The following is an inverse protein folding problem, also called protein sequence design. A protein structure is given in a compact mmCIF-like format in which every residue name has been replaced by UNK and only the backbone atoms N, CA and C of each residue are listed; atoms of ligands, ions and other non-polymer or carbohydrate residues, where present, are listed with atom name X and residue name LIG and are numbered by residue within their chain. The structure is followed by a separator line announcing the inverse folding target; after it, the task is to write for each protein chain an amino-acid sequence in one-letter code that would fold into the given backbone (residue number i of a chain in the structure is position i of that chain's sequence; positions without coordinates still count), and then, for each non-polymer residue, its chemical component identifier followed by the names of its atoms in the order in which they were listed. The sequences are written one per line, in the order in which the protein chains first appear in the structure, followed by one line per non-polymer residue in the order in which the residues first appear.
data_IF_152223485221
#
_entry.id   IF_152223485221
#
_cell.length_a   1.000
_cell.length_b   1.000
_cell.length_c   1.000
_cell.angle_alpha   90.00
_cell.angle_beta   90.00
_cell.angle_gamma   90.00
#
_symmetry.space_group_name_H-M   'P 1'
#
loop_
_entity.id
_entity.type
_entity.pdbx_description
1 polymer ?
#
# COMPACT_ATOMS: atom_id res chain seq x y z
N UNK A 1 -63.82 -34.42 -33.54
CA UNK A 1 -64.00 -32.83 -33.48
C UNK A 1 -62.87 -32.39 -32.45
N UNK A 2 -61.61 -31.83 -33.58
CA UNK A 2 -60.71 -31.10 -33.14
C UNK A 2 -60.67 -30.18 -32.57
N UNK A 3 -59.96 -29.33 -31.95
CA UNK A 3 -58.45 -28.12 -31.98
C UNK A 3 -58.77 -27.65 -30.32
N UNK A 4 -57.32 -27.63 -30.18
CA UNK A 4 -56.33 -26.54 -30.43
C UNK A 4 -56.23 -25.76 -29.16
N UNK A 5 -55.55 -25.65 -28.29
CA UNK A 5 -54.96 -24.87 -27.08
C UNK A 5 -53.46 -24.83 -27.08
N UNK A 6 -53.03 -23.91 -28.34
CA UNK A 6 -51.70 -23.36 -28.53
C UNK A 6 -51.15 -22.76 -27.69
N UNK A 7 -50.88 -23.11 -26.16
CA UNK A 7 -49.63 -22.43 -25.75
C UNK A 7 -48.43 -21.99 -26.28
N UNK A 8 -48.31 -20.14 -26.48
CA UNK A 8 -46.79 -19.88 -27.01
C UNK A 8 -46.51 -19.73 -25.70
N UNK A 9 -45.18 -19.93 -25.35
CA UNK A 9 -43.93 -19.49 -25.00
C UNK A 9 -43.23 -18.70 -25.43
N UNK A 10 -43.85 -17.03 -24.62
CA UNK A 10 -42.26 -16.69 -25.12
C UNK A 10 -41.34 -16.52 -24.56
N UNK A 11 -40.27 -17.09 -25.29
CA UNK A 11 -38.84 -16.90 -24.33
C UNK A 11 -38.30 -15.83 -24.26
N UNK A 12 -38.32 -14.97 -23.10
CA UNK A 12 -37.82 -13.80 -23.06
C UNK A 12 -36.13 -14.39 -22.59
N UNK A 13 -35.86 -13.99 -24.03
CA UNK A 13 -34.36 -13.81 -24.25
C UNK A 13 -33.89 -13.01 -23.24
N UNK A 14 -33.16 -13.47 -21.37
CA UNK A 14 -32.34 -12.95 -20.85
C UNK A 14 -30.65 -12.62 -21.85
N UNK A 15 -30.63 -11.32 -22.12
CA UNK A 15 -29.15 -11.44 -22.25
C UNK A 15 -28.81 -11.10 -21.29
N UNK A 16 -27.92 -12.12 -20.55
CA UNK A 16 -26.89 -11.56 -19.76
C UNK A 16 -25.66 -10.83 -21.05
N UNK A 17 -25.50 -9.67 -20.67
CA UNK A 17 -24.35 -9.24 -20.97
C UNK A 17 -23.24 -9.08 -19.60
N UNK A 18 -22.99 -10.19 -19.95
CA UNK A 18 -21.08 -10.90 -18.83
C UNK A 18 -20.46 -10.22 -19.36
N UNK A 19 -19.89 -9.00 -19.59
CA UNK A 19 -19.64 -7.83 -19.68
C UNK A 19 -18.43 -7.32 -18.66
N UNK A 20 -17.77 -7.89 -18.21
CA UNK A 20 -16.35 -8.02 -17.12
C UNK A 20 -15.70 -9.38 -17.10
N UNK A 21 -14.75 -9.47 -18.01
CA UNK A 21 -13.91 -10.48 -17.92
C UNK A 21 -13.22 -9.94 -16.47
N UNK A 22 -13.60 -11.22 -15.53
CA UNK A 22 -12.34 -10.95 -14.06
C UNK A 22 -11.29 -11.10 -14.70
N UNK A 23 -9.96 -10.12 -14.64
CA UNK A 23 -8.45 -10.36 -15.00
C UNK A 23 -8.23 -11.05 -14.00
N UNK A 24 -7.25 -12.35 -13.85
CA UNK A 24 -6.51 -13.34 -13.27
C UNK A 24 -5.70 -11.94 -12.63
N UNK A 25 -5.73 -11.88 -11.02
CA UNK A 25 -4.61 -11.55 -10.01
C UNK A 25 -3.14 -11.23 -10.81
N UNK A 26 -2.97 -12.10 -11.83
CA UNK A 26 -1.78 -12.36 -12.45
C UNK A 26 -1.28 -11.11 -13.05
N UNK A 27 -2.84 -10.73 -14.24
CA UNK A 27 -2.56 -10.30 -15.33
C UNK A 27 -2.58 -8.97 -14.76
N UNK A 28 -2.62 -8.53 -13.34
CA UNK A 28 -2.49 -6.93 -12.77
C UNK A 28 -1.16 -6.43 -13.14
N UNK A 29 0.14 -7.51 -13.30
CA UNK A 29 1.45 -7.48 -13.17
C UNK A 29 1.84 -7.91 -14.48
N UNK A 30 2.44 -6.92 -14.79
CA UNK A 30 3.79 -6.92 -16.10
C UNK A 30 4.74 -7.89 -16.04
N UNK A 31 5.22 -8.17 -17.49
CA UNK A 31 6.61 -9.30 -16.80
C UNK A 31 7.50 -9.00 -16.07
N UNK A 32 7.80 -7.73 -16.26
CA UNK A 32 8.90 -6.43 -15.40
C UNK A 32 8.48 -6.73 -14.26
N UNK A 33 7.47 -6.17 -13.76
CA UNK A 33 6.65 -6.18 -12.55
C UNK A 33 6.64 -7.77 -11.48
N UNK A 34 6.89 -8.97 -12.53
CA UNK A 34 7.01 -10.33 -12.10
C UNK A 34 8.63 -10.24 -11.88
N UNK A 35 9.82 -9.73 -11.63
CA UNK A 35 11.05 -9.73 -11.76
C UNK A 35 12.02 -9.47 -10.50
N UNK A 36 10.66 -9.54 -9.11
CA UNK A 36 11.33 -9.32 -7.80
C UNK A 36 12.73 -8.35 -7.87
N UNK A 37 12.62 -7.28 -8.17
CA UNK A 37 13.72 -6.32 -8.33
C UNK A 37 12.91 -4.66 -8.44
N UNK A 38 13.27 -3.99 -7.99
CA UNK A 38 13.16 -2.34 -8.11
C UNK A 38 13.16 -1.89 -9.60
N UNK A 39 13.85 -2.37 -10.47
CA UNK A 39 14.13 -1.72 -11.85
C UNK A 39 13.46 -1.35 -12.76
N UNK A 40 12.02 -1.88 -12.40
CA UNK A 40 11.04 -1.22 -13.14
C UNK A 40 10.19 -0.39 -12.67
N UNK A 41 10.45 0.52 -11.29
CA UNK A 41 10.12 1.12 -10.81
C UNK A 41 10.77 2.38 -9.95
N UNK A 42 12.03 1.99 -10.66
CA UNK A 42 13.08 3.06 -9.98
C UNK A 42 12.72 4.73 -9.90
N UNK A 43 11.87 4.96 -11.00
CA UNK A 43 11.40 6.10 -10.68
C UNK A 43 10.36 6.52 -9.56
N UNK A 44 9.82 5.55 -8.77
CA UNK A 44 8.77 5.74 -7.13
C UNK A 44 10.16 5.85 -6.15
N UNK A 45 11.45 6.06 -6.35
CA UNK A 45 12.30 6.65 -5.16
C UNK A 45 12.85 7.89 -5.58
N UNK A 46 13.35 8.35 -4.47
CA UNK A 46 13.89 10.01 -4.73
C UNK A 46 15.28 9.87 -5.51
N UNK A 47 15.43 10.24 -6.50
CA UNK A 47 16.84 10.43 -7.07
C UNK A 47 16.89 8.82 -8.26
N UNK A 48 15.78 8.25 -8.24
CA UNK A 48 16.07 6.82 -8.93
C UNK A 48 16.67 6.04 -8.44
N UNK A 49 16.77 5.81 -7.07
CA UNK A 49 17.84 5.16 -6.16
C UNK A 49 16.79 4.11 -5.02
N UNK A 50 16.91 3.15 -5.76
CA UNK A 50 15.76 2.30 -4.61
C UNK A 50 16.37 1.42 -3.53
N UNK A 51 15.98 1.75 -2.47
CA UNK A 51 16.31 0.74 -1.34
C UNK A 51 16.77 -0.64 -1.86
N UNK A 52 17.91 -0.75 -1.58
CA UNK A 52 18.67 -2.27 -1.81
C UNK A 52 18.06 -3.60 -0.45
N UNK A 53 17.27 -4.71 -0.98
CA UNK A 53 16.81 -5.71 -0.01
C UNK A 53 18.03 -5.72 0.44
N UNK A 54 19.75 -6.35 0.07
CA UNK A 54 20.64 -6.58 1.26
C UNK A 54 20.70 -5.80 2.52
N UNK A 55 19.87 -4.95 2.25
CA UNK A 55 20.13 -4.08 3.81
C UNK A 55 18.94 -4.37 4.85
N UNK A 56 18.27 -5.22 4.77
CA UNK A 56 17.42 -6.41 5.36
C UNK A 56 18.05 -7.46 5.66
N UNK A 57 17.96 -8.00 7.19
CA UNK A 57 18.42 -8.97 7.25
C UNK A 57 18.08 -10.50 6.45
N UNK A 58 18.87 -10.97 6.04
CA UNK A 58 18.37 -12.52 5.56
C UNK A 58 17.12 -13.33 6.32
N UNK A 59 17.23 -12.90 7.85
CA UNK A 59 16.03 -13.63 8.31
C UNK A 59 14.78 -13.55 7.92
N UNK A 60 14.59 -11.98 7.32
CA UNK A 60 13.28 -11.71 6.81
C UNK A 60 12.99 -11.73 5.75
N UNK A 61 13.69 -12.35 5.12
CA UNK A 61 13.71 -13.00 3.20
C UNK A 61 12.93 -12.38 2.76
N UNK A 62 13.91 -10.94 2.11
CA UNK A 62 13.67 -9.73 1.73
C UNK A 62 12.83 -10.23 0.56
N UNK A 63 11.82 -9.66 -0.41
CA UNK A 63 11.66 -9.38 -1.69
C UNK A 63 11.28 -7.96 -2.11
N UNK A 64 11.80 -7.41 -3.43
CA UNK A 64 11.59 -5.98 -3.99
C UNK A 64 10.13 -6.47 -4.90
N UNK A 65 8.97 -5.03 -4.60
CA UNK A 65 8.21 -5.39 -5.70
C UNK A 65 7.55 -4.02 -6.45
N UNK A 66 7.35 -4.30 -7.78
CA UNK A 66 6.97 -3.19 -8.24
C UNK A 66 5.47 -3.24 -8.70
N UNK A 67 4.91 -2.34 -8.24
CA UNK A 67 3.68 -2.03 -8.80
C UNK A 67 3.50 -0.66 -9.85
N UNK A 68 2.85 0.09 -10.43
CA UNK A 68 2.22 1.00 -11.66
C UNK A 68 2.42 2.10 -10.88
N UNK A 69 2.14 2.06 -9.24
CA UNK A 69 1.83 3.76 -8.31
C UNK A 69 2.76 3.63 -7.87
N UNK A 70 3.47 2.36 -6.70
CA UNK A 70 4.16 2.14 -5.60
C UNK A 70 5.00 1.27 -5.46
N UNK A 71 6.18 0.70 -4.90
CA UNK A 71 7.02 0.11 -4.18
C UNK A 71 7.39 -0.62 -3.32
N UNK A 72 6.86 -2.31 -3.25
CA UNK A 72 6.98 -2.74 -1.54
C UNK A 72 8.38 -3.54 -1.30
N UNK A 73 9.01 -3.01 -0.57
CA UNK A 73 9.83 -4.46 0.59
C UNK A 73 9.41 -4.69 1.03
N UNK A 74 9.11 -6.15 0.76
CA UNK A 74 8.45 -7.13 1.61
C UNK A 74 9.41 -7.99 2.45
N UNK A 75 8.59 -9.01 3.63
CA UNK A 75 9.20 -9.31 4.02
C UNK A 75 8.41 -10.83 4.17
N UNK A 76 8.83 -12.16 3.88
CA UNK A 76 8.21 -13.16 3.89
C UNK A 76 7.80 -14.08 5.08
N UNK A 77 8.76 -13.35 5.83
CA UNK A 77 8.88 -13.59 7.50
C UNK A 77 7.45 -13.32 8.42
N UNK A 78 7.41 -11.62 8.15
CA UNK A 78 6.29 -11.04 8.96
C UNK A 78 5.01 -11.13 7.70
N UNK A 79 5.38 -11.80 6.43
CA UNK A 79 3.99 -11.80 5.54
C UNK A 79 3.70 -10.45 5.56
N UNK A 80 4.22 -9.59 5.80
CA UNK A 80 3.50 -7.66 5.93
C UNK A 80 4.99 -6.97 5.10
N UNK A 81 4.33 -5.74 4.26
CA UNK A 81 5.95 -4.96 3.44
C UNK A 81 6.58 -4.57 4.96
N UNK A 82 7.77 -4.53 4.26
CA UNK A 82 8.51 -3.61 5.63
C UNK A 82 8.57 -2.18 5.51
N UNK A 83 8.44 -1.71 4.05
CA UNK A 83 8.60 -0.21 3.22
C UNK A 83 7.44 -0.72 2.24
N UNK A 84 6.73 0.33 2.20
CA UNK A 84 5.55 0.97 1.07
C UNK A 84 5.90 2.04 0.30
N UNK A 85 6.45 2.46 -0.66
CA UNK A 85 7.47 3.97 -1.72
C UNK A 85 6.07 3.67 -2.69
N UNK A 86 5.90 5.37 -2.10
CA UNK A 86 5.10 6.09 -3.39
C UNK A 86 5.50 7.31 -3.84
N UNK A 87 5.40 7.61 -5.06
CA UNK A 87 5.71 9.29 -5.66
C UNK A 87 4.18 9.71 -5.86
N UNK A 88 3.83 10.67 -5.07
CA UNK A 88 3.04 11.25 -5.29
C UNK A 88 3.30 13.19 -5.99
N UNK A 89 2.46 13.30 -6.72
CA UNK A 89 2.27 14.77 -6.87
C UNK A 89 1.18 15.16 -7.17
N UNK A 90 0.43 16.76 -8.14
CA UNK A 90 -0.61 16.85 -7.86
C UNK A 90 -0.97 16.56 -9.41
N UNK A 91 -0.33 16.13 -10.34
CA UNK A 91 -1.30 15.47 -11.59
C UNK A 91 -1.47 13.92 -11.03
N UNK A 92 -0.87 13.20 -10.90
CA UNK A 92 -1.23 12.19 -10.11
C UNK A 92 -2.58 11.80 -9.47
N UNK A 93 -2.16 12.75 -8.72
CA UNK A 93 -3.52 12.86 -7.44
C UNK A 93 -4.75 13.37 -7.81
N UNK A 94 -4.49 14.32 -9.21
CA UNK A 94 -5.86 14.72 -10.03
C UNK A 94 -6.37 13.11 -10.74
N UNK A 95 -5.80 12.42 -11.76
CA UNK A 95 -5.74 11.40 -12.32
C UNK A 95 -6.65 10.25 -10.87
N UNK A 96 -6.18 10.34 -9.93
CA UNK A 96 -6.67 9.46 -8.86
C UNK A 96 -7.86 9.75 -8.42
N UNK A 97 -8.69 10.59 -8.73
CA UNK A 97 -9.74 11.53 -8.14
C UNK A 97 -11.33 10.91 -9.50
N UNK A 98 -11.75 9.94 -8.55
CA UNK A 98 -12.84 9.84 -9.20
C UNK A 98 -12.57 7.83 -9.62
N UNK A 99 -11.93 7.61 -9.83
CA UNK A 99 -11.08 6.28 -9.36
C UNK A 99 -12.00 5.03 -8.38
N UNK A 100 -12.72 4.38 -9.43
CA UNK A 100 -13.57 3.17 -8.65
C UNK A 100 -12.66 2.60 -7.58
N UNK A 101 -13.35 2.48 -5.90
CA UNK A 101 -12.52 1.30 -5.17
C UNK A 101 -12.80 -0.42 -5.55
N UNK A 102 -12.17 -0.92 -5.94
CA UNK A 102 -12.78 -2.49 -6.17
C UNK A 102 -13.34 -3.11 -5.31
N UNK A 103 -12.27 -2.79 -3.98
CA UNK A 103 -12.81 -3.51 -2.88
C UNK A 103 -12.28 -5.22 -2.61
N UNK A 104 -11.45 -5.52 -3.90
CA UNK A 104 -11.06 -6.98 -4.46
C UNK A 104 -10.04 -6.97 -3.74
N UNK A 105 -9.53 -7.56 -2.20
CA UNK A 105 -8.46 -7.73 -1.80
C UNK A 105 -8.06 -9.71 -2.31
N UNK A 106 -6.35 -9.69 -2.81
CA UNK A 106 -6.38 -11.05 -3.10
C UNK A 106 -4.37 -11.26 -3.06
N UNK A 107 -4.64 -12.57 -2.08
CA UNK A 107 -3.03 -12.80 -1.93
C UNK A 107 -1.85 -12.65 -3.33
N UNK A 108 -1.09 -12.17 -3.19
CA UNK A 108 0.06 -11.23 -4.33
C UNK A 108 0.53 -12.43 -5.10
N UNK A 109 0.22 -12.74 -6.03
CA UNK A 109 0.28 -13.88 -6.94
C UNK A 109 2.37 -14.22 -7.05
N UNK A 110 2.98 -13.24 -7.14
CA UNK A 110 4.51 -12.76 -7.00
C UNK A 110 5.05 -13.62 -6.17
N UNK A 111 4.48 -13.66 -5.11
CA UNK A 111 4.79 -14.54 -3.74
C UNK A 111 4.42 -15.49 -3.56
N UNK A 112 5.65 -16.52 -3.31
CA UNK A 112 5.07 -18.26 -3.18
C UNK A 112 4.42 -18.23 -1.59
N UNK A 113 3.13 -19.64 -2.01
CA UNK A 113 2.19 -19.35 -0.55
C UNK A 113 2.59 -19.28 0.94
N UNK A 114 3.75 -19.96 1.18
CA UNK A 114 4.43 -19.79 2.60
C UNK A 114 4.89 -18.41 3.04
N UNK A 115 5.33 -17.89 1.88
CA UNK A 115 6.03 -16.48 2.10
C UNK A 115 4.96 -15.03 2.36
N UNK A 116 3.95 -15.63 1.80
CA UNK A 116 2.76 -14.70 1.48
C UNK A 116 1.40 -14.31 2.92
N UNK A 117 0.70 -13.32 2.94
CA UNK A 117 -0.33 -13.28 3.81
C UNK A 117 -1.91 -14.26 2.89
N UNK A 118 -2.43 -14.54 3.69
CA UNK A 118 -3.85 -14.95 2.90
C UNK A 118 -4.90 -14.69 3.36
N UNK A 119 -6.10 -14.47 2.13
CA UNK A 119 -7.12 -13.99 3.08
C UNK A 119 -8.01 -14.37 3.98
N UNK A 120 -7.82 -15.82 4.64
CA UNK A 120 -8.19 -16.64 5.86
C UNK A 120 -7.50 -15.87 6.84
N UNK A 121 -5.88 -15.19 6.82
CA UNK A 121 -5.64 -15.16 7.87
C UNK A 121 -6.27 -13.71 8.30
N UNK A 122 -6.60 -12.59 8.10
CA UNK A 122 -7.53 -11.74 8.64
C UNK A 122 -9.27 -12.07 8.75
N UNK A 123 -9.40 -13.32 8.44
CA UNK A 123 -11.08 -13.58 8.57
C UNK A 123 -11.00 -13.78 10.27
N UNK A 124 -11.75 -13.46 10.84
CA UNK A 124 -12.32 -13.62 12.37
C UNK A 124 -11.65 -13.05 13.16
N UNK A 125 -10.32 -11.78 12.68
CA UNK A 125 -9.84 -11.27 13.44
C UNK A 125 -10.37 -9.86 13.44
N UNK A 126 -10.38 -9.47 14.48
CA UNK A 126 -10.70 -7.69 15.01
C UNK A 126 -9.87 -6.57 14.23
N UNK A 127 -9.56 -6.90 13.51
CA UNK A 127 -8.39 -6.30 12.55
C UNK A 127 -8.21 -5.71 11.18
N UNK A 128 -8.07 -4.55 10.78
CA UNK A 128 -8.20 -4.60 9.50
C UNK A 128 -7.23 -4.60 8.55
N UNK A 129 -7.69 -4.48 7.09
CA UNK A 129 -6.51 -4.79 6.02
C UNK A 129 -6.08 -3.57 5.61
N UNK A 130 -4.74 -2.84 6.83
CA UNK A 130 -4.76 -1.54 6.66
C UNK A 130 -3.66 -1.41 5.30
N UNK A 131 -3.99 -0.28 4.73
CA UNK A 131 -3.51 -0.15 3.51
C UNK A 131 -1.63 0.88 3.57
N UNK A 132 -0.80 0.21 3.09
CA UNK A 132 0.10 1.21 3.38
C UNK A 132 0.48 2.32 1.71
N UNK A 133 0.41 1.66 0.51
CA UNK A 133 -0.28 2.76 -0.24
C UNK A 133 -1.55 2.68 -0.71
N UNK A 134 -2.44 3.91 -0.10
CA UNK A 134 -3.87 3.82 -0.51
C UNK A 134 -4.18 3.80 -1.23
N UNK A 135 -5.42 3.21 -1.78
CA UNK A 135 -5.99 3.10 -2.59
C UNK A 135 -6.80 4.54 -3.28
N UNK A 136 -6.65 5.47 -2.59
CA UNK A 136 -6.86 6.79 -2.75
C UNK A 136 -6.16 7.62 -3.71
N UNK A 137 -4.44 7.20 -3.82
CA UNK A 137 -3.89 7.49 -4.10
C UNK A 137 -3.72 7.24 -5.59
N UNK A 138 -4.10 5.96 -5.84
CA UNK A 138 -3.84 5.03 -6.99
C UNK A 138 -4.85 5.76 -8.88
N UNK A 139 -3.80 6.16 -9.29
CA UNK A 139 -4.01 7.64 -10.37
C UNK A 139 -4.92 6.24 -11.54
N UNK A 140 -4.89 5.55 -11.83
CA UNK A 140 -5.96 4.47 -12.94
C UNK A 140 -6.71 3.24 -11.79
N UNK A 141 -7.20 2.55 -13.04
CA UNK A 141 -7.96 1.51 -12.66
C UNK A 141 -6.97 0.20 -11.99
N UNK A 142 -5.53 -0.13 -12.69
CA UNK A 142 -5.09 -1.30 -12.73
C UNK A 142 -4.05 -0.78 -11.55
N UNK A 143 -3.56 0.24 -11.30
CA UNK A 143 -3.08 1.05 -9.91
C UNK A 143 -3.83 0.95 -8.50
N UNK A 144 -5.09 1.12 -8.68
CA UNK A 144 -6.22 0.60 -7.79
C UNK A 144 -6.43 -0.75 -7.25
N UNK A 145 -6.69 -1.49 -8.83
CA UNK A 145 -6.35 -2.62 -8.32
C UNK A 145 -5.33 -3.70 -8.07
N UNK A 146 -4.08 -3.12 -8.19
CA UNK A 146 -2.84 -3.61 -7.61
C UNK A 146 -2.77 -3.23 -6.29
N UNK A 147 -3.66 -1.81 -6.02
CA UNK A 147 -3.13 -1.27 -4.01
C UNK A 147 -3.79 -2.02 -3.06
N UNK A 148 -4.68 -3.46 -3.46
CA UNK A 148 -6.15 -4.28 -2.57
C UNK A 148 -4.85 -5.72 -2.80
N UNK A 149 -3.66 -5.51 -3.13
CA UNK A 149 -2.53 -6.70 -2.80
C UNK A 149 -2.40 -6.49 -1.36
N UNK A 150 -2.62 -8.14 -0.75
CA UNK A 150 -2.00 -8.16 0.57
C UNK A 150 -0.85 -7.88 0.79
N UNK A 151 0.34 -7.79 -0.01
CA UNK A 151 1.39 -7.32 0.12
C UNK A 151 1.82 -6.31 0.13
N UNK A 152 0.69 -5.02 0.04
CA UNK A 152 0.27 -3.92 0.81
C UNK A 152 -0.43 -3.34 2.13
N UNK A 153 -0.64 -4.75 2.49
CA UNK A 153 -1.24 -4.85 3.65
C UNK A 153 -0.68 -5.00 5.27
N UNK A 154 -1.00 -4.47 6.22
CA UNK A 154 -0.83 -5.05 7.68
C UNK A 154 -2.25 -5.12 8.22
N UNK A 155 -2.37 -6.15 9.53
CA UNK A 155 -3.05 -5.99 10.35
C UNK A 155 -3.10 -4.52 11.43
N UNK A 156 -3.94 -3.62 10.84
CA UNK A 156 -4.08 -2.48 11.23
C UNK A 156 -5.45 -2.41 12.41
N UNK A 157 -5.22 -2.02 13.52
CA UNK A 157 -6.69 -1.37 14.59
C UNK A 157 -7.52 -0.66 13.73
N UNK A 158 -8.49 -1.40 13.85
CA UNK A 158 -9.89 -0.24 13.00
C UNK A 158 -10.00 0.94 13.20
N UNK A 159 -9.95 1.64 14.67
CA UNK A 159 -9.58 2.96 15.07
C UNK A 159 -8.79 3.64 14.50
N UNK A 160 -7.58 2.79 14.57
CA UNK A 160 -5.95 3.59 13.65
C UNK A 160 -6.35 3.69 12.40
N UNK A 161 -6.80 2.84 11.69
CA UNK A 161 -6.95 2.44 10.21
C UNK A 161 -7.83 3.14 9.54
N UNK A 162 -9.25 3.20 9.76
CA UNK A 162 -10.48 4.30 9.70
C UNK A 162 -10.38 5.67 10.06
N UNK A 163 -9.94 6.00 10.97
CA UNK A 163 -10.05 7.68 11.60
C UNK A 163 -8.62 8.06 11.31
N UNK A 164 -7.55 7.50 11.98
CA UNK A 164 -6.50 8.62 12.28
C UNK A 164 -5.62 8.49 11.36
N UNK A 165 -5.53 6.98 10.99
CA UNK A 165 -4.18 7.37 9.62
C UNK A 165 -4.84 7.65 8.61
N UNK A 166 -6.42 7.04 8.14
CA UNK A 166 -7.03 7.86 7.26
C UNK A 166 -6.52 9.51 7.12
N UNK A 167 -6.45 10.31 8.00
CA UNK A 167 -6.81 11.62 8.23
C UNK A 167 -4.91 12.01 8.23
N UNK A 168 -3.96 11.38 8.49
CA UNK A 168 -2.84 11.35 8.58
C UNK A 168 -2.39 11.17 6.51
N UNK A 169 -3.19 10.48 6.36
CA UNK A 169 -3.14 9.93 4.07
C UNK A 169 -3.51 11.48 3.65
N UNK A 170 -5.07 11.70 4.33
CA UNK A 170 -5.48 13.13 3.58
C UNK A 170 -4.52 14.37 3.90
N UNK A 171 -3.68 14.71 4.79
CA UNK A 171 -3.11 15.27 5.43
C UNK A 171 -1.52 15.76 4.11
N UNK A 172 -1.60 14.37 3.95
CA UNK A 172 0.05 13.92 3.37
C UNK A 172 -0.18 14.33 1.41
N UNK A 173 -1.86 13.74 1.30
CA UNK A 173 -2.38 14.15 -0.02
C UNK A 173 -2.07 16.06 -0.20
N UNK A 174 -2.88 16.38 0.96
CA UNK A 174 -3.12 17.80 0.71
C UNK A 174 -2.39 18.60 0.63
N UNK A 175 -0.95 18.26 1.03
CA UNK A 175 0.52 18.52 0.91
C UNK A 175 0.86 18.06 -0.89
N UNK A 176 0.99 17.22 -1.35
CA UNK A 176 0.99 17.01 -2.28
C UNK A 176 0.91 17.71 -3.50
N UNK A 177 -0.56 17.54 -3.33
CA UNK A 177 -1.30 18.74 -3.72
C UNK A 177 -0.94 20.19 -4.27
N UNK A 178 -0.13 20.34 -2.59
CA UNK A 178 0.44 21.93 -2.85
C UNK A 178 1.74 22.07 -3.17
N UNK A 179 2.43 21.15 -3.45
CA UNK A 179 4.19 20.94 -3.53
C UNK A 179 4.08 20.71 -5.18
N UNK A 180 5.12 21.39 -5.33
CA UNK A 180 5.70 22.45 -6.37
C UNK A 180 6.13 21.14 -7.49
N UNK A 181 6.58 20.11 -6.90
CA UNK A 181 6.90 18.85 -7.37
C UNK A 181 6.55 17.68 -6.92
N UNK A 182 7.55 16.34 -7.21
CA UNK A 182 7.64 14.71 -6.68
C UNK A 182 7.37 15.14 -4.88
N UNK A 183 6.57 14.48 -4.32
CA UNK A 183 6.44 14.55 -2.64
C UNK A 183 7.24 13.18 -2.82
N UNK A 184 8.09 11.87 -2.51
CA UNK A 184 8.39 10.84 -2.13
C UNK A 184 7.27 10.39 -0.55
N UNK A 185 6.52 9.60 -0.57
CA UNK A 185 6.22 8.95 0.35
C UNK A 185 6.51 7.27 1.04
N UNK A 186 6.94 7.23 1.84
CA UNK A 186 7.61 5.67 2.75
C UNK A 186 6.86 5.50 3.86
N UNK A 187 5.90 4.08 4.00
CA UNK A 187 4.81 3.75 4.56
C UNK A 187 5.59 2.45 5.12
N UNK A 188 5.11 1.86 6.63
CA UNK A 188 5.20 0.70 7.03
C UNK A 188 5.17 0.60 8.29
N UNK A 189 4.83 -0.70 8.91
CA UNK A 189 5.31 -1.05 10.14
C UNK A 189 6.72 -0.85 10.99
N UNK A 190 6.51 -1.09 12.43
CA UNK A 190 7.70 -1.15 12.87
C UNK A 190 7.04 -2.42 14.21
N UNK A 191 7.91 -3.32 14.09
CA UNK A 191 7.61 -4.46 15.18
C UNK A 191 8.47 -4.13 16.51
N UNK A 192 8.20 -3.60 17.26
CA UNK A 192 8.81 -3.77 19.10
C UNK A 192 8.70 -4.88 19.41
N UNK A 193 9.84 -5.00 20.11
CA UNK A 193 9.38 -6.12 21.56
C UNK A 193 8.14 -6.66 21.56
N UNK A 194 7.97 -7.43 21.53
CA UNK A 194 5.99 -7.92 22.15
C UNK A 194 4.97 -8.22 20.89
N UNK A 195 5.10 -7.66 19.62
CA UNK A 195 4.61 -8.14 18.71
C UNK A 195 3.49 -8.94 18.28
N UNK A 196 2.22 -8.83 17.90
CA UNK A 196 1.38 -10.58 17.69
C UNK A 196 1.65 -10.84 16.42
N UNK A 197 0.75 -11.79 16.53
CA UNK A 197 0.26 -12.48 15.45
C UNK A 197 -1.06 -13.14 14.61
N UNK A 198 -1.48 -12.63 13.68
CA UNK A 198 -2.99 -13.16 13.37
C UNK A 198 -2.71 -14.70 12.13
N UNK A 199 -4.12 -15.68 12.23
CA UNK A 199 -3.61 -16.12 11.03
C UNK A 199 -2.87 -17.31 11.17
N UNK A 200 -3.55 -18.35 10.27
CA UNK A 200 -2.49 -19.41 9.99
C UNK A 200 -1.04 -19.74 9.96
N UNK A 201 -1.43 -18.42 8.90
CA UNK A 201 0.16 -18.29 8.19
C UNK A 201 1.13 -17.56 9.55
N UNK A 202 0.90 -16.73 10.44
CA UNK A 202 1.20 -15.90 11.80
C UNK A 202 1.87 -14.66 11.27
N UNK A 203 0.94 -13.61 10.24
CA UNK A 203 1.12 -12.18 9.57
C UNK A 203 1.39 -11.52 11.01
N UNK A 204 2.43 -10.77 10.89
CA UNK A 204 2.63 -10.02 11.87
C UNK A 204 2.13 -8.68 12.27
N UNK A 205 1.19 -8.61 13.28
CA UNK A 205 0.71 -7.35 13.61
C UNK A 205 1.66 -6.69 14.52
N UNK A 206 1.62 -5.25 13.50
CA UNK A 206 2.53 -3.79 13.79
C UNK A 206 2.24 -3.52 15.14
N UNK A 207 3.31 -3.06 16.15
CA UNK A 207 3.12 -2.35 16.85
C UNK A 207 3.06 -0.81 17.06
N UNK A 208 3.78 -0.42 15.79
CA UNK A 208 3.53 0.83 15.10
C UNK A 208 3.70 0.81 14.19
N UNK A 209 2.94 2.21 13.46
CA UNK A 209 3.13 2.46 11.98
C UNK A 209 4.12 3.45 11.47
N UNK A 210 4.88 3.97 10.41
CA UNK A 210 5.45 5.08 10.13
C UNK A 210 4.60 5.91 8.64
N UNK A 211 4.95 6.67 8.43
CA UNK A 211 4.84 7.61 7.00
C UNK A 211 5.82 8.53 7.27
N UNK A 212 6.92 8.52 6.68
CA UNK A 212 7.86 9.66 6.00
C UNK A 212 7.64 10.04 4.88
N UNK A 213 7.34 11.37 4.84
CA UNK A 213 7.42 12.16 3.73
C UNK A 213 8.43 12.87 2.78
N UNK A 214 8.93 13.08 1.86
CA UNK A 214 10.46 13.45 1.59
C UNK A 214 9.55 14.29 0.13
N UNK A 215 9.82 15.72 0.21
CA UNK A 215 9.35 16.95 -0.50
C UNK A 215 11.15 17.44 -1.19
N UNK A 216 10.74 16.60 -2.56
CA UNK A 216 12.13 16.72 -3.40
C UNK A 216 12.43 18.26 -3.72
N UNK A 217 11.38 19.25 -4.42
CA UNK A 217 11.55 20.47 -4.42
C UNK A 217 12.06 21.59 -3.30
N UNK A 218 11.48 21.40 -2.16
CA UNK A 218 12.01 22.24 -0.89
C UNK A 218 12.98 21.57 -0.06
N UNK A 219 13.11 20.73 -0.49
CA UNK A 219 14.00 19.01 0.25
C UNK A 219 13.78 19.25 1.83
N UNK A 220 12.45 19.08 2.20
CA UNK A 220 12.00 19.12 3.76
C UNK A 220 11.46 17.73 3.67
N UNK A 221 11.83 16.78 4.70
CA UNK A 221 11.57 15.53 5.09
C UNK A 221 10.87 15.34 6.62
N UNK A 222 9.91 14.98 6.88
CA UNK A 222 8.89 14.73 8.42
C UNK A 222 8.19 13.37 8.22
N UNK A 223 8.23 12.98 9.56
CA UNK A 223 7.43 11.61 9.57
C UNK A 223 6.18 11.99 10.68
N UNK A 224 5.36 11.05 10.35
CA UNK A 224 4.68 10.41 12.00
C UNK A 224 5.33 8.70 12.41
N UNK A 225 5.09 8.44 13.25
CA UNK A 225 5.14 7.19 13.99
C UNK A 225 4.59 7.28 15.11
N UNK A 226 3.35 6.50 14.79
CA UNK A 226 1.85 6.32 15.06
C UNK A 226 1.42 4.84 16.23
N UNK A 227 1.24 4.85 17.27
CA UNK A 227 0.70 3.19 17.99
C UNK A 227 -0.48 2.40 16.51
N UNK A 228 -0.44 1.05 16.52
CA UNK A 228 -1.18 0.18 16.01
C UNK A 228 -2.66 0.57 16.94
N UNK A 229 -2.91 1.58 17.09
CA UNK A 229 -4.33 1.41 18.11
C UNK A 229 -4.73 2.58 18.10
N UNK A 230 -5.71 2.92 19.11
CA UNK A 230 -6.74 4.13 19.47
C UNK A 230 -5.48 5.14 20.14
N UNK A 231 -5.22 6.12 19.46
CA UNK A 231 -4.25 6.81 19.21
C UNK A 231 -4.39 8.75 19.23
N UNK A 232 -3.94 9.31 19.58
CA UNK A 232 -3.85 10.62 19.15
C UNK A 232 -2.51 11.36 17.97
N UNK A 233 -2.78 12.03 16.73
CA UNK A 233 -2.23 11.88 16.02
C UNK A 233 -0.85 13.42 16.17
N UNK A 234 -0.11 12.66 16.49
CA UNK A 234 0.95 13.83 16.93
C UNK A 234 1.77 14.60 16.44
N UNK A 235 2.04 16.21 16.28
CA UNK A 235 3.21 16.71 15.40
C UNK A 235 3.88 15.95 14.80
N UNK A 236 4.03 15.74 13.11
CA UNK A 236 5.41 15.19 12.90
C UNK A 236 6.68 15.77 13.10
N UNK A 237 7.66 14.47 13.56
CA UNK A 237 8.87 14.44 13.88
C UNK A 237 9.76 15.06 12.84
N UNK A 238 10.81 15.63 12.88
CA UNK A 238 11.90 15.60 12.00
C UNK A 238 12.86 14.05 11.24
N UNK A 239 13.51 14.47 10.31
CA UNK A 239 13.80 13.41 9.81
C UNK A 239 15.16 12.29 10.74
N UNK A 240 15.84 13.53 11.31
CA UNK A 240 16.43 12.90 12.39
C UNK A 240 16.35 12.14 13.62
N UNK A 241 15.16 12.93 14.32
CA UNK A 241 14.37 12.10 14.88
C UNK A 241 13.60 10.75 14.37
N UNK A 242 13.11 10.78 13.60
CA UNK A 242 12.72 9.52 13.19
C UNK A 242 13.66 8.45 12.73
N UNK A 243 14.82 8.60 12.20
CA UNK A 243 16.03 7.76 11.88
C UNK A 243 16.36 7.45 13.56
N UNK A 244 16.62 8.43 14.69
CA UNK A 244 16.93 8.15 15.96
C UNK A 244 15.85 6.99 16.23
N UNK A 245 14.64 6.94 16.16
CA UNK A 245 13.55 6.57 16.90
C UNK A 245 13.46 5.00 16.32
N UNK A 246 13.73 4.79 14.98
CA UNK A 246 13.42 3.69 14.12
C UNK A 246 14.40 2.77 14.05
N UNK A 247 15.73 3.64 13.53
CA UNK A 247 16.84 3.08 13.19
C UNK A 247 16.59 3.21 11.43
N UNK A 248 15.64 3.48 10.88
CA UNK A 248 15.39 4.05 9.33
C UNK A 248 16.08 4.66 8.81
N UNK A 249 16.98 4.30 7.62
CA UNK A 249 18.06 5.44 7.40
C UNK A 249 17.01 5.46 5.94
N UNK A 250 15.79 5.78 5.21
CA UNK A 250 15.30 5.81 4.39
C UNK A 250 15.53 6.48 3.12
N UNK A 251 16.10 7.95 3.66
CA UNK A 251 16.82 8.94 2.46
C UNK A 251 18.07 9.09 2.28
N UNK A 252 19.06 7.75 2.93
CA UNK A 252 20.26 7.37 2.93
C UNK A 252 20.68 8.82 3.05
N UNK A 253 21.76 9.66 1.37
CA UNK A 253 22.33 10.71 1.66
C UNK A 253 21.75 11.92 1.40
N UNK A 254 20.47 11.79 1.05
CA UNK A 254 19.61 12.84 0.10
C UNK A 254 19.67 13.95 1.21
N UNK A 255 20.00 15.29 0.92
CA UNK A 255 20.21 16.62 1.51
C UNK A 255 18.24 16.47 1.73
N UNK A 256 18.42 16.56 3.44
CA UNK A 256 17.25 17.30 3.70
C UNK A 256 17.74 18.92 4.96
N UNK A 257 16.91 19.96 4.21
CA UNK A 257 16.95 21.05 4.78
C UNK A 257 16.17 21.17 5.58
N UNK A 258 15.28 20.80 6.16
CA UNK A 258 14.61 21.07 7.49
C UNK A 258 12.77 19.74 7.55
N UNK A 259 12.08 20.48 8.33
CA UNK A 259 10.53 19.44 8.42
C UNK A 259 9.63 20.43 8.59
N UNK A 260 8.23 20.00 8.58
CA UNK A 260 7.01 20.33 9.15
C UNK A 260 6.90 20.99 9.80
N UNK A 261 7.50 22.86 9.78
CA UNK A 261 7.87 23.73 11.07
C UNK A 261 9.05 24.35 11.07
N UNK A 262 9.07 25.43 10.08
CA UNK A 262 9.28 26.94 10.82
C UNK A 262 9.27 27.73 9.62
N UNK A 263 8.32 28.32 9.48
CA UNK A 263 7.89 29.77 8.54
C UNK A 263 6.51 30.04 9.39
#
# INVERSE_FOLDING_TARGET
MHLRNIAVGLSALVLFSTGAHARAVADLYSHQEKQLSFDSCAQLFPAANPIKTATVPASMKPLALCSDHFAVLYSQTSKTPLVVVERLNAAQLKDAKGEERTNQFYADPRIPKGGRAELSDYRAQHMDRGHQSPAADAPNANAMAQSFALSNMVPQDPTNNRKIWSKVEADVRKFAVRAGGDVYVFTGPLFDSGYSTIGDNKVWVPTRLFKLVYDATSKRAWAYVLPNAQTRIQKPMDYDSFVKSTGLKLLGNLPVSGSVGRG
#
